data_IF_004583213136
#
_entry.id   IF_004583213136
#
_cell.length_a   1.000
_cell.length_b   1.000
_cell.length_c   1.000
_cell.angle_alpha   90.00
_cell.angle_beta   90.00
_cell.angle_gamma   90.00
#
_symmetry.space_group_name_H-M   'P 1'
#
loop_
_entity.id
_entity.type
_entity.pdbx_description
1 polymer ?
#
# COMPACT_ATOMS: atom_id res chain seq x y z
N UNK A 1 -7.72 16.27 17.64
CA UNK A 1 -6.08 16.04 17.78
C UNK A 1 -5.76 15.56 16.50
N UNK A 2 -5.18 16.77 15.64
CA UNK A 2 -4.27 16.11 14.76
C UNK A 2 -3.42 14.88 14.39
N UNK A 3 -3.66 13.63 14.01
CA UNK A 3 -2.60 12.75 13.83
C UNK A 3 -2.26 12.65 12.42
N UNK A 4 -0.60 12.76 12.47
CA UNK A 4 0.16 13.32 11.88
C UNK A 4 0.49 11.48 11.81
N UNK A 5 -0.23 11.14 10.43
CA UNK A 5 -0.04 9.71 10.32
C UNK A 5 1.09 9.86 9.11
N UNK A 6 2.18 9.36 9.20
CA UNK A 6 3.76 9.30 8.56
C UNK A 6 2.96 7.44 8.04
N UNK A 7 2.43 7.26 6.57
CA UNK A 7 1.93 5.74 6.41
C UNK A 7 3.14 5.75 5.09
N UNK A 8 4.06 4.90 4.94
CA UNK A 8 4.82 4.33 4.26
C UNK A 8 3.46 3.96 2.85
N UNK A 9 3.94 4.17 1.74
CA UNK A 9 3.00 3.87 0.66
C UNK A 9 4.21 3.91 -0.65
N UNK A 10 3.70 2.54 -1.53
CA UNK A 10 4.13 2.09 -3.08
C UNK A 10 3.31 3.00 -3.69
N UNK A 11 4.19 3.97 -4.68
CA UNK A 11 3.71 4.38 -6.00
C UNK A 11 4.33 3.28 -7.50
N UNK A 12 3.41 2.55 -7.82
CA UNK A 12 3.47 1.99 -9.07
C UNK A 12 3.05 2.09 -9.98
N UNK A 13 4.09 2.79 -11.26
CA UNK A 13 3.28 2.87 -12.60
C UNK A 13 3.77 1.49 -13.18
N UNK A 14 2.36 1.81 -14.03
CA UNK A 14 2.06 0.79 -15.53
C UNK A 14 2.39 1.38 -16.23
N UNK A 15 2.73 0.00 -17.21
CA UNK A 15 3.68 0.81 -18.71
C UNK A 15 2.43 1.23 -19.09
N UNK A 16 0.69 1.24 -19.46
CA UNK A 16 -0.02 2.26 -19.81
C UNK A 16 -0.04 3.92 -19.69
N UNK A 17 0.60 4.25 -18.48
CA UNK A 17 0.64 5.80 -17.99
C UNK A 17 -0.48 5.71 -16.64
N UNK A 18 -1.14 4.64 -16.35
CA UNK A 18 -1.58 4.82 -15.13
C UNK A 18 -1.00 4.66 -13.52
N UNK A 19 -1.19 5.44 -12.77
CA UNK A 19 -0.29 4.88 -11.36
C UNK A 19 -1.26 4.09 -10.43
N UNK A 20 -0.85 3.15 -9.69
CA UNK A 20 -1.34 2.90 -8.36
C UNK A 20 -0.46 3.36 -7.53
N UNK A 21 -1.30 3.34 -6.25
CA UNK A 21 -0.58 4.07 -5.12
C UNK A 21 -0.85 2.98 -4.11
N UNK A 22 -0.40 2.17 -3.24
CA UNK A 22 -0.42 0.60 -2.55
C UNK A 22 -0.18 1.81 -0.86
N UNK A 23 -0.88 1.23 -0.10
CA UNK A 23 -0.44 1.94 1.37
C UNK A 23 -0.89 0.87 1.94
N UNK A 24 -0.45 0.75 3.62
CA UNK A 24 -1.15 -0.44 4.66
C UNK A 24 -1.89 0.55 5.79
N UNK A 25 -3.48 0.47 5.80
CA UNK A 25 -3.95 1.35 6.55
C UNK A 25 -3.82 0.23 7.70
N UNK A 26 -3.48 0.54 8.81
CA UNK A 26 -3.47 0.18 10.09
C UNK A 26 -4.63 -0.10 10.98
N UNK A 27 -5.53 1.06 10.83
CA UNK A 27 -6.87 1.14 11.18
C UNK A 27 -7.54 -0.45 10.68
N UNK A 28 -8.00 -0.38 9.49
CA UNK A 28 -8.33 -1.67 9.30
C UNK A 28 -7.58 -3.41 8.88
N UNK A 29 -6.08 -2.86 9.52
CA UNK A 29 -5.34 -3.92 9.44
C UNK A 29 -5.15 -4.55 8.09
N UNK A 30 -5.15 -3.76 7.12
CA UNK A 30 -5.32 -4.08 5.45
C UNK A 30 -4.46 -3.33 4.47
N UNK A 31 -4.12 -3.99 3.31
CA UNK A 31 -3.43 -3.04 2.24
C UNK A 31 -4.57 -2.26 1.32
N UNK A 32 -4.47 -1.18 1.70
CA UNK A 32 -5.63 -0.65 0.38
C UNK A 32 -4.43 -0.01 -0.61
N UNK A 33 -5.61 0.17 -2.33
CA UNK A 33 -4.95 0.42 -3.16
C UNK A 33 -5.69 1.09 -4.14
N UNK A 34 -5.39 1.90 -4.79
CA UNK A 34 -6.01 2.75 -6.00
C UNK A 34 -6.75 2.17 -6.77
N UNK A 35 -5.68 0.92 -7.75
CA UNK A 35 -6.16 0.11 -8.51
C UNK A 35 -6.64 -1.17 -8.40
N UNK A 36 -8.06 -1.93 -8.75
CA UNK A 36 -8.46 -2.67 -8.09
C UNK A 36 -7.69 -4.29 -9.08
N UNK A 37 -7.19 -4.11 -9.81
CA UNK A 37 -6.31 -4.81 -10.37
C UNK A 37 -5.45 -5.62 -8.89
N UNK A 38 -4.52 -4.44 -8.67
CA UNK A 38 -3.43 -4.62 -7.66
C UNK A 38 -3.84 -4.94 -6.33
N UNK A 39 -4.95 -4.85 -6.58
CA UNK A 39 -5.53 -5.23 -5.30
C UNK A 39 -6.20 -6.85 -5.00
N UNK A 40 -6.27 -7.23 -6.40
CA UNK A 40 -6.87 -8.93 -6.06
C UNK A 40 -5.63 -9.81 -6.17
N UNK A 41 -4.19 -8.81 -6.96
CA UNK A 41 -3.09 -9.96 -6.54
C UNK A 41 -2.67 -9.50 -5.18
N UNK A 42 -2.16 -9.04 -4.80
CA UNK A 42 -1.93 -8.54 -3.01
C UNK A 42 -2.90 -9.20 -1.93
N UNK A 43 -4.64 -8.98 -2.27
CA UNK A 43 -4.97 -10.29 -1.64
C UNK A 43 -4.47 -11.18 -1.33
N UNK A 44 -3.79 -12.33 -2.70
CA UNK A 44 -3.12 -13.45 -2.30
C UNK A 44 -2.17 -13.21 -1.59
N UNK A 45 -1.91 -12.75 -0.90
CA UNK A 45 -0.01 -12.86 -0.70
C UNK A 45 0.49 -12.30 -1.86
N UNK A 46 2.27 -11.94 -0.91
CA UNK A 46 3.28 -12.05 -2.19
C UNK A 46 4.34 -12.81 -1.69
N UNK A 47 4.52 -13.41 -2.29
CA UNK A 47 6.35 -14.25 -2.04
C UNK A 47 7.66 -13.36 -2.01
N UNK A 48 8.07 -13.28 -0.79
CA UNK A 48 9.34 -12.83 -0.91
C UNK A 48 10.46 -13.56 -1.59
N UNK A 49 11.33 -12.64 -1.69
CA UNK A 49 12.80 -13.07 -2.85
C UNK A 49 13.38 -14.58 -2.27
N UNK A 50 13.15 -14.81 -1.01
CA UNK A 50 13.37 -15.91 -0.43
C UNK A 50 12.30 -17.14 -0.35
N UNK A 51 10.67 -16.81 -0.88
CA UNK A 51 9.97 -17.97 -1.17
C UNK A 51 8.53 -17.56 0.25
N UNK A 52 9.51 -16.96 1.05
CA UNK A 52 8.43 -16.59 2.21
C UNK A 52 6.73 -16.26 1.61
N UNK A 53 5.78 -16.81 2.38
CA UNK A 53 4.67 -16.23 1.83
C UNK A 53 4.54 -15.38 3.16
N UNK A 54 4.43 -13.89 2.54
CA UNK A 54 3.65 -12.46 3.44
C UNK A 54 2.25 -12.77 2.99
N UNK A 55 1.44 -12.25 3.94
CA UNK A 55 0.14 -11.41 3.52
C UNK A 55 0.03 -9.87 4.40
N UNK A 56 -0.92 -9.14 3.45
CA UNK A 56 -1.67 -8.24 3.64
C UNK A 56 -1.65 -8.01 5.12
N UNK A 57 -2.02 -8.49 6.01
CA UNK A 57 -2.11 -8.18 7.63
C UNK A 57 -0.34 -7.80 8.35
N UNK A 58 0.23 -8.68 7.64
CA UNK A 58 1.53 -8.15 7.78
C UNK A 58 1.95 -6.82 8.14
N UNK A 59 1.45 -6.10 7.23
CA UNK A 59 1.48 -4.88 7.23
C UNK A 59 2.50 -3.78 6.66
N UNK A 60 3.77 -3.31 7.29
CA UNK A 60 4.59 -3.03 6.64
C UNK A 60 5.72 -4.02 5.84
N UNK A 61 5.64 -5.35 6.27
CA UNK A 61 6.75 -6.00 6.16
C UNK A 61 6.27 -6.48 4.85
N UNK A 62 4.80 -6.88 4.65
CA UNK A 62 4.04 -6.82 3.56
C UNK A 62 4.30 -5.84 2.51
N UNK A 63 4.56 -4.87 2.73
CA UNK A 63 4.67 -3.47 1.77
C UNK A 63 6.11 -3.53 1.41
N UNK A 64 7.09 -3.99 1.88
CA UNK A 64 8.70 -4.19 1.19
C UNK A 64 8.22 -5.66 0.34
N UNK A 65 7.89 -6.66 1.04
CA UNK A 65 7.79 -7.97 -0.30
C UNK A 65 6.84 -7.72 -1.16
N UNK A 66 6.06 -6.51 -1.53
CA UNK A 66 5.14 -6.02 -2.77
C UNK A 66 5.67 -5.32 -3.53
N UNK A 67 6.86 -4.74 -2.47
CA UNK A 67 7.63 -3.30 -3.44
C UNK A 67 8.49 -4.60 -4.23
N UNK A 68 9.48 -5.66 -3.39
CA UNK A 68 10.45 -6.24 -4.38
C UNK A 68 9.87 -7.24 -5.28
N UNK A 69 8.30 -7.94 -5.41
CA UNK A 69 7.89 -8.46 -6.07
C UNK A 69 7.26 -7.86 -7.02
N UNK A 70 6.45 -6.56 -7.16
CA UNK A 70 6.64 -5.13 -8.45
C UNK A 70 7.31 -5.22 -9.22
N UNK A 71 8.48 -4.67 -8.09
CA UNK A 71 9.91 -4.33 -8.91
C UNK A 71 10.83 -5.43 -9.98
N UNK A 72 10.55 -6.49 -9.34
CA UNK A 72 11.30 -8.04 -10.02
C UNK A 72 10.59 -8.78 -10.98
N UNK A 73 8.66 -8.00 -10.95
CA UNK A 73 7.88 -8.30 -11.98
C UNK A 73 8.19 -7.10 -13.31
N UNK A 74 8.98 -6.44 -13.19
CA UNK A 74 9.39 -4.91 -14.19
C UNK A 74 8.14 -4.21 -14.48
N UNK A 75 7.74 -3.61 -12.83
CA UNK A 75 6.68 -2.88 -12.93
C UNK A 75 8.19 -1.72 -12.38
N UNK A 76 7.78 -0.37 -12.48
CA UNK A 76 8.40 0.98 -12.13
C UNK A 76 7.58 1.49 -10.92
N UNK A 77 8.19 0.66 -9.57
CA UNK A 77 7.60 1.27 -8.48
C UNK A 77 8.54 1.98 -7.35
N UNK A 78 8.64 3.00 -6.73
CA UNK A 78 8.32 4.08 -5.96
C UNK A 78 8.27 4.16 -4.44
N UNK A 79 9.00 3.99 -3.70
CA UNK A 79 8.95 4.19 -2.23
C UNK A 79 8.70 5.73 -1.78
N UNK A 80 7.64 6.15 -1.31
CA UNK A 80 6.95 7.01 -0.64
C UNK A 80 6.78 7.52 1.10
N UNK A 81 6.77 8.42 1.46
CA UNK A 81 6.14 8.32 2.63
C UNK A 81 5.59 9.20 3.05
N UNK A 82 4.24 8.65 2.89
CA UNK A 82 3.14 9.65 2.79
C UNK A 82 3.04 10.44 4.36
N UNK A 83 3.37 11.80 4.28
CA UNK A 83 2.26 12.36 5.70
C UNK A 83 0.86 12.91 5.06
N UNK A 84 -0.10 12.27 5.76
CA UNK A 84 -1.41 12.14 5.33
C UNK A 84 -1.95 13.33 7.23
N UNK A 85 -1.94 14.20 6.95
CA UNK A 85 -2.95 15.22 7.44
C UNK A 85 -4.08 14.98 7.68
N UNK A 86 -4.91 14.13 8.62
CA UNK A 86 -6.19 13.52 8.50
C UNK A 86 -6.63 14.72 9.31
N UNK A 87 -7.25 15.91 8.75
CA UNK A 87 -8.46 16.79 9.08
C UNK A 87 -9.62 15.67 9.03
N UNK A 88 -9.47 15.59 10.58
CA UNK A 88 -11.27 14.55 11.22
C UNK A 88 -11.66 15.97 11.49
N UNK A 89 -12.85 16.02 9.91
CA UNK A 89 -14.10 16.48 9.84
C UNK A 89 -15.21 15.91 10.36
N UNK A 90 -15.18 15.74 12.36
CA UNK A 90 -16.19 15.50 13.03
C UNK A 90 -17.10 16.54 13.31
N UNK A 91 -17.75 16.89 11.96
CA UNK A 91 -19.12 17.32 11.44
C UNK A 91 -20.56 16.36 11.51
N UNK A 92 -20.63 15.54 12.80
CA UNK A 92 -22.03 15.03 13.56
C UNK A 92 -22.83 16.81 13.31
N UNK A 93 -23.93 17.02 12.30
CA UNK A 93 -25.03 17.94 11.92
C UNK A 93 -26.22 16.88 13.34
N UNK A 94 -26.09 17.74 14.52
CA UNK A 94 -27.23 17.05 14.82
C UNK A 94 -28.56 17.95 14.73
#
# INVERSE_FOLDING_TARGET
>A
MIMNRNTDALIVRYPRGCTATVWFDSVAGTIMTSHAGLRATLRRGVRTWEGCLVWPYDGHAFLVAAYDYLFLNGYAVQWMKVEAVLEGDNSYRV
#
